data_IF_896189332242
#
_entry.id   IF_896189332242
#
_cell.length_a   1.000
_cell.length_b   1.000
_cell.length_c   1.000
_cell.angle_alpha   90.00
_cell.angle_beta   90.00
_cell.angle_gamma   90.00
#
_symmetry.space_group_name_H-M   'P 1'
#
loop_
_entity.id
_entity.type
_entity.pdbx_description
1 polymer ?
#
# COMPACT_ATOMS: atom_id res chain seq x y z
N UNK A 1 -25.72 -20.13 24.72
CA UNK A 1 -24.88 -18.26 24.07
C UNK A 1 -26.28 -16.83 24.28
N UNK A 2 -25.43 -15.93 25.19
CA UNK A 2 -26.44 -14.81 25.46
C UNK A 2 -26.47 -13.29 24.54
N UNK A 3 -27.73 -13.43 24.14
CA UNK A 3 -27.74 -12.39 23.10
C UNK A 3 -26.47 -11.12 22.94
N UNK A 4 -26.27 -10.92 24.52
CA UNK A 4 -24.85 -9.97 24.60
C UNK A 4 -24.07 -10.06 23.94
N UNK A 5 -23.67 -11.82 24.24
CA UNK A 5 -21.92 -12.44 24.21
C UNK A 5 -22.13 -11.91 21.62
N UNK A 6 -23.35 -12.69 21.58
CA UNK A 6 -23.30 -12.38 20.39
C UNK A 6 -22.76 -10.34 19.50
N UNK A 7 -23.61 -9.74 20.39
CA UNK A 7 -23.24 -8.03 20.36
C UNK A 7 -22.08 -7.92 20.50
N UNK A 8 -21.16 -8.63 21.63
CA UNK A 8 -19.87 -8.24 21.52
C UNK A 8 -18.95 -8.70 21.09
N UNK A 9 -19.24 -9.66 20.43
CA UNK A 9 -18.76 -10.55 19.28
C UNK A 9 -18.87 -9.63 17.96
N UNK A 10 -20.25 -9.03 17.54
CA UNK A 10 -19.53 -8.21 16.22
C UNK A 10 -18.69 -7.46 15.99
N UNK A 11 -19.00 -6.47 17.49
CA UNK A 11 -17.91 -4.89 18.40
C UNK A 11 -16.71 -5.46 17.95
N UNK A 12 -16.14 -6.45 18.09
CA UNK A 12 -14.88 -6.90 18.13
C UNK A 12 -14.10 -7.79 16.47
N UNK A 13 -15.27 -7.76 16.22
CA UNK A 13 -15.28 -8.42 14.72
C UNK A 13 -14.68 -7.78 13.50
N UNK A 14 -14.60 -6.68 13.30
CA UNK A 14 -14.11 -5.95 12.37
C UNK A 14 -12.84 -5.51 12.02
N UNK A 15 -12.29 -6.89 11.60
CA UNK A 15 -11.28 -6.60 10.74
C UNK A 15 -11.38 -5.67 9.25
N UNK A 16 -12.00 -4.19 9.28
CA UNK A 16 -12.08 -3.67 8.64
C UNK A 16 -11.15 -3.88 7.44
N UNK A 17 -11.37 -4.10 6.00
CA UNK A 17 -10.84 -3.56 4.71
C UNK A 17 -9.73 -2.39 5.12
N UNK A 18 -8.76 -1.78 4.99
CA UNK A 18 -8.20 -0.81 5.36
C UNK A 18 -8.37 0.53 4.47
N UNK A 19 -8.15 -0.16 2.57
CA UNK A 19 -8.65 0.91 1.77
C UNK A 19 -10.38 1.09 2.01
N UNK A 20 -10.70 2.10 1.88
CA UNK A 20 -12.01 2.11 2.02
C UNK A 20 -12.34 2.43 0.76
N UNK A 21 -13.67 2.40 0.35
CA UNK A 21 -14.19 2.83 -0.93
C UNK A 21 -15.64 3.68 -0.58
N UNK A 22 -15.63 4.61 -0.75
CA UNK A 22 -16.51 5.63 -0.82
C UNK A 22 -16.38 7.30 -2.09
N UNK A 23 -17.41 7.69 -2.27
CA UNK A 23 -17.08 8.89 -3.61
C UNK A 23 -16.21 8.50 -4.67
N UNK A 24 -16.66 6.96 -4.84
CA UNK A 24 -16.01 6.43 -6.33
C UNK A 24 -14.24 6.45 -5.66
N UNK A 25 -13.79 6.91 -5.10
CA UNK A 25 -12.36 6.63 -4.68
C UNK A 25 -11.89 5.13 -3.54
N UNK A 26 -11.09 4.43 -4.34
CA UNK A 26 -10.43 3.57 -2.81
C UNK A 26 -9.67 4.62 -2.47
N UNK A 27 -9.99 5.17 -0.80
CA UNK A 27 -8.75 5.93 -0.33
C UNK A 27 -7.70 4.90 0.64
N UNK A 28 -7.24 5.77 1.62
CA UNK A 28 -6.46 4.98 2.72
C UNK A 28 -5.49 3.92 2.58
N UNK A 29 -5.01 4.13 1.11
CA UNK A 29 -4.04 3.27 0.29
C UNK A 29 -2.39 3.52 1.10
N UNK A 30 -2.18 2.29 2.01
CA UNK A 30 -0.69 2.14 2.84
C UNK A 30 -0.12 1.43 1.91
N UNK A 31 0.91 2.77 1.63
CA UNK A 31 2.19 2.52 1.15
C UNK A 31 3.48 2.10 1.61
N UNK A 32 4.05 1.09 2.38
CA UNK A 32 5.09 0.73 3.27
C UNK A 32 6.52 0.65 2.57
N UNK A 33 7.10 1.40 2.73
CA UNK A 33 8.89 1.89 2.85
C UNK A 33 9.67 0.57 3.59
N UNK A 34 10.60 -0.61 3.23
CA UNK A 34 11.38 -1.19 4.18
C UNK A 34 12.42 -0.50 4.97
N UNK A 35 12.51 -0.31 5.89
CA UNK A 35 13.74 0.49 6.70
C UNK A 35 15.36 -0.15 6.04
N UNK A 36 15.48 -0.73 5.22
CA UNK A 36 16.66 -1.19 4.54
C UNK A 36 16.70 -0.51 3.24
N UNK A 37 15.55 0.03 2.73
CA UNK A 37 15.62 0.93 1.48
C UNK A 37 16.23 2.19 1.67
N UNK A 38 16.97 2.26 0.79
CA UNK A 38 18.06 3.42 0.73
C UNK A 38 17.09 4.66 0.56
N UNK A 39 17.72 6.40 1.48
CA UNK A 39 17.00 7.52 1.32
C UNK A 39 17.28 7.83 -0.62
N UNK A 40 15.98 8.54 -1.06
CA UNK A 40 15.94 8.39 -2.24
C UNK A 40 14.68 9.30 -2.59
N UNK A 41 14.80 10.80 -2.73
CA UNK A 41 13.80 11.46 -2.92
C UNK A 41 13.24 11.26 -4.16
N UNK A 42 13.96 11.05 -5.18
CA UNK A 42 13.24 10.51 -6.19
C UNK A 42 11.97 8.96 -6.17
N UNK A 43 12.10 8.41 -4.95
CA UNK A 43 11.37 7.41 -5.01
C UNK A 43 9.86 8.01 -4.60
N UNK A 44 9.63 9.05 -3.78
CA UNK A 44 8.54 9.52 -2.93
C UNK A 44 7.90 9.93 -4.15
N UNK A 45 8.53 10.65 -5.15
CA UNK A 45 8.34 11.66 -6.09
C UNK A 45 7.94 10.58 -7.29
N UNK A 46 8.19 9.34 -7.94
CA UNK A 46 7.72 8.46 -8.53
C UNK A 46 6.72 7.45 -8.03
N UNK A 47 6.61 7.10 -6.72
CA UNK A 47 5.67 7.05 -5.95
C UNK A 47 4.43 7.43 -6.36
N UNK A 48 4.48 8.90 -5.98
CA UNK A 48 3.38 9.91 -6.58
C UNK A 48 2.91 9.96 -7.81
N UNK A 49 3.58 9.79 -8.69
CA UNK A 49 3.19 9.53 -10.24
C UNK A 49 2.91 8.53 -10.92
N UNK A 50 3.45 7.75 -10.25
CA UNK A 50 2.44 6.09 -10.39
C UNK A 50 0.69 6.13 -9.90
N UNK A 51 0.83 6.72 -8.78
CA UNK A 51 -0.55 6.40 -8.51
C UNK A 51 -1.53 7.42 -8.41
N UNK A 52 -0.88 8.80 -9.41
CA UNK A 52 -1.68 9.57 -10.19
C UNK A 52 -2.06 8.78 -11.69
N UNK A 53 -0.80 8.20 -12.49
CA UNK A 53 -1.03 7.64 -13.11
C UNK A 53 -2.23 6.13 -13.67
N UNK A 54 -1.75 5.43 -12.44
CA UNK A 54 -3.07 4.72 -11.93
C UNK A 54 -4.39 4.65 -12.32
N UNK A 55 -4.34 6.24 -11.07
CA UNK A 55 -5.93 6.80 -10.72
C UNK A 55 -6.41 7.35 -12.16
N UNK A 56 -5.52 7.73 -13.15
CA UNK A 56 -6.50 8.14 -14.44
C UNK A 56 -6.65 7.19 -15.09
N UNK A 57 -5.77 5.88 -15.05
CA UNK A 57 -5.97 4.83 -15.83
C UNK A 57 -7.14 3.89 -15.55
N UNK A 58 -7.41 3.75 -14.07
CA UNK A 58 -8.50 3.49 -13.35
C UNK A 58 -9.19 4.07 -13.85
N UNK A 59 -9.93 5.22 -13.58
CA UNK A 59 -11.04 6.43 -14.35
C UNK A 59 -11.48 5.87 -15.46
N UNK A 60 -10.31 6.23 -16.49
CA UNK A 60 -10.62 6.23 -17.54
C UNK A 60 -11.60 4.38 -18.20
N UNK A 61 -11.03 3.49 -17.09
CA UNK A 61 -11.13 1.77 -17.74
C UNK A 61 -12.46 1.79 -17.09
N UNK A 62 -12.71 2.60 -15.94
CA UNK A 62 -14.25 2.63 -15.64
C UNK A 62 -15.05 3.18 -15.92
N UNK A 63 -15.20 3.56 -17.02
CA UNK A 63 -16.15 4.52 -17.47
C UNK A 63 -16.51 5.87 -16.63
N UNK A 64 -15.22 6.61 -16.12
CA UNK A 64 -15.67 7.68 -15.09
C UNK A 64 -15.86 7.63 -13.51
N UNK A 65 -15.63 6.18 -13.53
CA UNK A 65 -16.00 6.20 -11.96
C UNK A 65 -15.07 5.77 -11.35
N UNK A 66 -14.18 5.11 -11.19
CA UNK A 66 -13.37 4.95 -9.77
C UNK A 66 -11.96 5.36 -10.37
N UNK A 67 -11.56 5.66 -9.00
CA UNK A 67 -10.23 6.47 -8.91
C UNK A 67 -9.48 6.46 -7.61
N UNK A 68 -8.40 6.01 -7.39
CA UNK A 68 -7.27 6.55 -6.19
C UNK A 68 -7.68 7.61 -5.01
N UNK A 69 -8.39 7.57 -4.27
CA UNK A 69 -8.06 9.07 -3.40
C UNK A 69 -6.78 8.64 -2.57
N UNK A 70 -7.04 8.75 -1.73
CA UNK A 70 -6.30 9.31 -0.40
C UNK A 70 -5.20 7.62 -0.45
N UNK A 71 -3.68 8.16 -0.67
CA UNK A 71 -2.18 7.50 -0.46
C UNK A 71 -1.51 8.11 0.66
N UNK A 72 -1.16 6.86 1.60
CA UNK A 72 -0.45 7.39 2.51
C UNK A 72 0.93 6.41 2.36
N UNK A 73 1.89 7.45 2.50
CA UNK A 73 3.08 7.18 2.46
C UNK A 73 3.86 6.93 3.95
N UNK A 74 4.03 5.75 3.94
CA UNK A 74 5.15 5.43 5.47
C UNK A 74 6.61 5.40 5.20
N UNK A 75 7.35 6.37 5.85
CA UNK A 75 8.50 6.74 5.68
C UNK A 75 9.11 6.12 6.79
N UNK A 76 10.23 5.36 6.22
CA UNK A 76 11.65 4.83 7.35
C UNK A 76 11.72 5.62 8.32
N UNK A 77 11.89 4.76 9.14
CA UNK A 77 12.47 5.65 10.64
C UNK A 77 14.00 5.59 10.30
N UNK A 78 14.69 4.95 9.64
CA UNK A 78 15.78 4.76 9.20
C UNK A 78 16.37 6.37 8.16
N UNK A 79 15.64 7.49 7.29
CA UNK A 79 15.44 8.33 6.56
C UNK A 79 15.67 9.66 7.80
N UNK A 80 16.07 10.21 6.94
CA UNK A 80 16.24 11.59 7.70
C UNK A 80 14.83 12.69 7.80
N UNK A 81 14.56 12.42 9.08
CA UNK A 81 13.23 13.40 9.50
C UNK A 81 13.85 14.72 8.76
N UNK A 82 12.18 14.87 8.27
CA UNK A 82 11.57 16.27 7.59
C UNK A 82 10.95 16.98 8.27
N UNK A 83 10.44 18.33 8.12
CA UNK A 83 9.34 18.88 8.71
C UNK A 83 7.96 19.02 7.97
N UNK A 84 8.17 18.04 6.56
CA UNK A 84 6.66 17.49 6.59
C UNK A 84 6.48 16.30 6.30
N UNK A 85 7.23 15.79 6.95
CA UNK A 85 6.44 14.11 7.70
C UNK A 85 5.91 14.79 8.82
N UNK A 86 4.59 13.80 9.00
CA UNK A 86 3.81 13.79 10.25
C UNK A 86 3.98 12.72 10.73
N UNK A 87 3.91 13.16 12.27
CA UNK A 87 4.39 11.98 13.10
C UNK A 87 3.48 10.93 13.23
N UNK A 88 3.77 9.64 12.52
CA UNK A 88 2.44 8.92 13.03
C UNK A 88 3.03 7.92 13.72
N UNK A 89 1.53 7.17 14.49
CA UNK A 89 1.98 6.44 14.99
C UNK A 89 2.78 4.81 14.32
N UNK A 90 3.70 4.00 14.74
CA UNK A 90 4.27 3.23 13.37
C UNK A 90 2.91 2.16 13.17
N UNK A 91 2.66 2.21 12.13
CA UNK A 91 1.72 1.17 11.83
C UNK A 91 2.57 0.21 11.32
N UNK A 92 2.50 -1.07 11.82
CA UNK A 92 2.96 -2.65 11.50
C UNK A 92 2.94 -2.92 9.89
N UNK A 93 4.03 -3.33 9.97
CA UNK A 93 4.00 -4.14 8.62
C UNK A 93 3.04 -4.89 8.17
N UNK A 94 2.37 -5.51 9.06
CA UNK A 94 1.13 -6.58 8.69
C UNK A 94 0.00 -5.88 7.91
N UNK A 95 -0.20 -4.73 7.48
CA UNK A 95 -1.50 -4.56 7.04
C UNK A 95 -1.12 -3.16 6.09
N UNK A 96 -0.40 -3.66 5.01
CA UNK A 96 0.42 -2.30 4.07
C UNK A 96 -0.49 -3.21 3.26
N UNK A 97 -1.17 -2.02 2.34
CA UNK A 97 -1.31 -2.83 0.63
C UNK A 97 -0.58 -2.74 -0.63
N UNK A 98 0.52 -1.93 0.07
CA UNK A 98 1.62 -1.77 -0.97
C UNK A 98 3.07 -1.59 -0.37
N UNK A 99 3.83 -2.63 -0.76
CA UNK A 99 5.30 -2.94 0.00
C UNK A 99 6.34 -2.56 -0.89
N UNK A 100 7.10 -1.70 -0.42
CA UNK A 100 8.46 -1.17 -1.50
C UNK A 100 9.75 -1.80 -0.58
N UNK A 101 10.35 -2.93 -0.94
CA UNK A 101 11.38 -3.61 -0.33
C UNK A 101 13.20 -3.00 -0.88
N UNK A 102 13.93 -3.33 -0.54
CA UNK A 102 15.68 -3.10 -1.10
C UNK A 102 15.60 -4.24 -2.08
N UNK A 103 16.29 -4.00 -3.19
CA UNK A 103 16.33 -4.41 -4.26
C UNK A 103 17.51 -5.21 -4.22
N UNK A 104 17.42 -6.70 -5.09
CA UNK A 104 17.96 -7.77 -5.03
C UNK A 104 19.06 -7.95 -5.75
N UNK A 105 20.51 -7.77 -5.50
CA UNK A 105 21.76 -7.83 -5.70
C UNK A 105 22.09 -8.67 -6.80
N UNK A 106 21.38 -9.59 -6.91
CA UNK A 106 21.76 -10.73 -7.63
C UNK A 106 22.23 -10.58 -9.23
N UNK A 107 21.87 -9.04 -10.10
CA UNK A 107 21.88 -8.71 -11.24
C UNK A 107 20.78 -9.43 -11.80
N UNK A 108 20.10 -10.05 -11.48
CA UNK A 108 18.65 -10.46 -12.44
C UNK A 108 18.08 -9.31 -12.47
N UNK A 109 17.16 -8.85 -13.32
CA UNK A 109 16.32 -7.92 -13.65
C UNK A 109 14.72 -8.46 -12.94
N UNK A 110 14.87 -9.96 -13.46
CA UNK A 110 13.24 -10.48 -13.09
C UNK A 110 13.01 -10.18 -11.46
N UNK A 111 14.37 -10.52 -10.66
CA UNK A 111 14.54 -10.25 -9.22
C UNK A 111 14.23 -9.37 -8.59
N UNK A 112 13.90 -8.19 -9.15
CA UNK A 112 13.50 -6.75 -8.99
C UNK A 112 11.88 -6.65 -9.85
N UNK A 113 11.39 -7.67 -10.50
CA UNK A 113 10.13 -7.35 -11.46
C UNK A 113 9.01 -7.23 -9.79
N UNK A 114 7.94 -6.12 -10.30
CA UNK A 114 6.95 -6.11 -9.36
C UNK A 114 5.98 -7.78 -9.77
N UNK A 115 5.32 -8.02 -8.36
CA UNK A 115 4.42 -9.02 -8.06
C UNK A 115 3.27 -8.61 -6.89
N UNK A 116 2.29 -9.41 -7.09
CA UNK A 116 1.10 -9.47 -6.07
C UNK A 116 1.02 -10.69 -5.14
N UNK A 117 1.31 -11.48 -4.14
CA UNK A 117 1.47 -12.38 -3.54
C UNK A 117 -0.20 -13.29 -3.80
N UNK A 118 -0.16 -14.09 -3.93
CA UNK A 118 -2.07 -14.31 -3.50
C UNK A 118 -2.12 -16.44 -3.47
N UNK A 119 -1.51 -16.14 -2.53
CA UNK A 119 -1.87 -18.03 -1.87
C UNK A 119 -3.20 -18.42 -1.59
N UNK A 120 -3.99 -17.66 -2.38
CA UNK A 120 -5.28 -17.78 -1.69
C UNK A 120 -5.93 -18.66 -3.22
N UNK A 121 -5.51 -18.58 -4.18
CA UNK A 121 -5.58 -19.00 -5.58
C UNK A 121 -6.18 -17.48 -6.20
N UNK A 122 -6.76 -17.87 -7.57
CA UNK A 122 -7.31 -17.43 -8.31
C UNK A 122 -8.38 -17.00 -8.14
N UNK A 123 -9.38 -15.73 -8.38
CA UNK A 123 -10.57 -15.11 -7.98
C UNK A 123 -10.48 -14.20 -6.35
N UNK A 124 -9.51 -14.53 -5.29
CA UNK A 124 -9.30 -14.14 -4.43
C UNK A 124 -8.41 -12.96 -4.18
N UNK A 125 -8.51 -11.92 -3.33
CA UNK A 125 -7.66 -10.47 -2.75
C UNK A 125 -6.11 -11.44 -3.14
N UNK A 126 -5.54 -10.55 -3.74
CA UNK A 126 -4.10 -10.49 -3.28
C UNK A 126 -3.67 -10.35 -2.01
N UNK A 127 -2.67 -10.08 -1.35
CA UNK A 127 -2.52 -10.05 -0.04
C UNK A 127 -2.02 -8.21 0.14
N UNK A 128 -1.14 -8.00 -1.04
CA UNK A 128 -0.16 -6.64 -1.26
C UNK A 128 0.49 -6.45 -2.34
N UNK A 129 0.33 -5.37 -2.87
CA UNK A 129 1.26 -4.82 -4.42
C UNK A 129 2.82 -4.82 -3.52
N UNK A 130 3.56 -5.76 -4.69
CA UNK A 130 4.97 -5.74 -4.03
C UNK A 130 6.01 -5.03 -5.10
N UNK A 131 6.89 -4.23 -4.58
CA UNK A 131 7.98 -3.57 -5.33
C UNK A 131 9.61 -3.25 -4.95
N UNK A 132 10.04 -3.51 -6.03
CA UNK A 132 11.76 -2.90 -5.44
C UNK A 132 11.44 -1.33 -5.55
N UNK A 133 12.65 -1.04 -4.88
CA UNK A 133 12.99 0.75 -5.10
C UNK A 133 13.57 0.55 -6.40
N UNK A 134 14.47 -0.32 -7.31
CA UNK A 134 14.86 -0.04 -8.39
C UNK A 134 13.89 -0.04 -9.17
N UNK A 135 12.57 -0.90 -9.20
CA UNK A 135 11.47 -0.95 -9.94
C UNK A 135 10.68 0.84 -9.99
N UNK A 136 11.06 0.76 -9.31
CA UNK A 136 10.53 2.42 -8.86
C UNK A 136 11.31 3.75 -8.99
N UNK A 137 12.47 3.26 -9.39
CA UNK A 137 13.55 4.43 -9.69
C UNK A 137 13.58 4.53 -10.90
#
# INVERSE_FOLDING_TARGET
INMAIFLLLLVFGGVGARVTFSDNAYNDVLVYIHPDVPEDVRLLDNINKTFTSASALLHRASHQHFYFGTITIYIPHTWTTKTFYEDVDQESRDNMDVFIEPSRADGDHSSNAPFTPNFKGCEQMGEYIHFTNTFML
#
